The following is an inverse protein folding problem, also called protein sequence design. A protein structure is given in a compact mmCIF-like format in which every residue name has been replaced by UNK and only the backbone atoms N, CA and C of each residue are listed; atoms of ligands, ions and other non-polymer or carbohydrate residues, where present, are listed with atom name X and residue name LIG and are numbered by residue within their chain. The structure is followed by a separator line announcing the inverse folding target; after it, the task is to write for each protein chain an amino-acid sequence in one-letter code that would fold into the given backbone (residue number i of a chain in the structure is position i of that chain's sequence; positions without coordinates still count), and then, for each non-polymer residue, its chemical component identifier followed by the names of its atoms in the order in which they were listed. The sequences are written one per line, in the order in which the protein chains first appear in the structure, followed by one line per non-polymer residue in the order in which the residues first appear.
data_IF_549126931205
#
_entry.id   IF_549126931205
#
_cell.length_a   1.000
_cell.length_b   1.000
_cell.length_c   1.000
_cell.angle_alpha   90.00
_cell.angle_beta   90.00
_cell.angle_gamma   90.00
#
_symmetry.space_group_name_H-M   'P 1'
#
loop_
_entity.id
_entity.type
_entity.pdbx_description
1 polymer ?
#
# COMPACT_ATOMS: atom_id res chain seq x y z
N UNK A 1 9.93 -6.82 -23.73
CA UNK A 1 8.87 -6.50 -23.19
C UNK A 1 8.55 -5.60 -22.51
N UNK A 2 8.74 -3.89 -22.52
CA UNK A 2 8.76 -3.25 -20.89
C UNK A 2 7.20 -2.68 -20.46
N UNK A 3 6.69 -3.63 -19.68
CA UNK A 3 5.58 -3.76 -19.03
C UNK A 3 5.95 -2.26 -18.22
N UNK A 4 4.93 -1.28 -17.76
CA UNK A 4 4.78 -0.56 -16.80
C UNK A 4 3.48 -0.81 -15.99
N UNK A 5 3.55 -0.01 -14.53
CA UNK A 5 2.20 -0.58 -13.99
C UNK A 5 2.39 0.70 -12.79
N UNK A 6 1.12 1.18 -12.32
CA UNK A 6 0.61 2.39 -11.97
C UNK A 6 0.94 2.05 -10.82
N UNK A 7 1.75 2.40 -9.96
CA UNK A 7 1.92 2.25 -8.39
C UNK A 7 1.37 4.09 -7.54
N UNK A 8 0.02 3.81 -6.73
CA UNK A 8 0.09 4.90 -5.65
C UNK A 8 1.04 4.88 -4.42
N UNK A 9 1.53 6.29 -4.64
CA UNK A 9 2.27 6.04 -3.11
C UNK A 9 1.92 6.86 -2.04
N UNK A 10 2.49 6.46 -0.40
CA UNK A 10 1.70 7.34 0.32
C UNK A 10 2.90 7.17 1.18
N UNK A 11 2.91 7.77 2.33
CA UNK A 11 3.77 7.76 3.58
C UNK A 11 3.61 7.48 4.73
N UNK A 12 3.93 6.77 5.57
CA UNK A 12 3.27 6.10 6.73
C UNK A 12 4.12 6.31 8.02
N UNK A 13 4.58 7.22 8.82
CA UNK A 13 5.12 7.18 9.87
C UNK A 13 7.08 7.52 9.29
N UNK A 14 7.38 8.00 8.28
CA UNK A 14 8.49 8.11 7.78
C UNK A 14 8.66 7.57 6.96
N UNK A 15 8.04 6.03 6.08
CA UNK A 15 8.51 5.22 5.39
C UNK A 15 7.40 5.53 4.14
N UNK A 16 7.97 5.63 3.14
CA UNK A 16 7.18 5.28 1.67
C UNK A 16 6.75 3.92 1.49
N UNK A 17 5.36 3.61 1.40
CA UNK A 17 5.01 2.47 0.55
C UNK A 17 4.49 2.68 -0.74
N UNK A 18 4.05 1.69 -1.12
CA UNK A 18 3.59 1.35 -2.85
C UNK A 18 2.35 0.34 -2.86
N UNK A 19 1.01 0.74 -3.45
CA UNK A 19 0.00 -0.42 -3.84
C UNK A 19 -0.35 0.21 -5.33
N UNK A 20 -0.46 -1.28 -6.02
CA UNK A 20 -0.93 -1.00 -7.22
C UNK A 20 -2.30 0.02 -7.25
N UNK A 21 -2.03 1.03 -7.82
CA UNK A 21 -3.07 2.15 -8.05
C UNK A 21 -4.68 1.46 -8.64
N UNK A 22 -4.53 0.27 -8.99
CA UNK A 22 -5.66 0.00 -9.52
C UNK A 22 -6.83 -0.78 -8.33
N UNK A 23 -6.03 -1.03 -6.76
CA UNK A 23 -6.89 -0.99 -5.54
C UNK A 23 -7.59 -0.35 -5.13
N UNK A 24 -6.83 0.78 -5.04
CA UNK A 24 -7.10 2.22 -4.12
C UNK A 24 -8.58 2.43 -5.03
N UNK A 25 -9.73 2.50 -4.03
CA UNK A 25 -11.26 3.21 -4.97
C UNK A 25 -11.25 4.96 -4.61
N UNK A 26 -10.33 5.17 -3.41
CA UNK A 26 -10.28 6.60 -3.27
C UNK A 26 -9.49 6.95 -2.31
N UNK A 27 -8.77 8.50 -2.09
CA UNK A 27 -7.78 8.96 -1.19
C UNK A 27 -8.80 10.50 -0.36
N UNK A 28 -8.47 10.56 0.91
CA UNK A 28 -9.14 11.75 1.22
C UNK A 28 -9.11 11.34 2.86
N UNK A 29 -10.07 12.33 3.66
CA UNK A 29 -10.36 12.22 4.96
C UNK A 29 -11.10 10.95 5.26
N UNK A 30 -10.79 10.56 6.47
CA UNK A 30 -11.37 9.05 7.44
C UNK A 30 -12.87 9.39 7.04
N UNK A 31 -13.45 8.19 6.33
CA UNK A 31 -14.78 7.93 6.95
C UNK A 31 -15.55 6.94 7.19
N UNK A 32 -16.63 6.17 7.13
CA UNK A 32 -17.00 5.00 7.77
C UNK A 32 -16.62 3.78 7.18
N UNK A 33 -15.58 3.84 6.34
CA UNK A 33 -15.14 2.16 6.21
C UNK A 33 -14.09 1.40 7.26
N UNK A 34 -14.21 0.69 7.49
CA UNK A 34 -13.53 -0.16 8.43
C UNK A 34 -12.06 -0.31 8.66
N UNK A 35 -11.55 0.64 9.51
CA UNK A 35 -10.36 0.47 9.49
C UNK A 35 -9.90 -1.25 9.53
N UNK A 36 -8.50 -1.01 9.01
CA UNK A 36 -7.58 -2.32 9.15
C UNK A 36 -6.59 -1.90 10.52
N UNK A 37 -6.56 -0.83 11.32
CA UNK A 37 -5.98 -0.55 12.66
C UNK A 37 -4.43 -0.42 12.14
N UNK A 38 -3.31 -0.66 12.90
CA UNK A 38 -2.06 -0.59 12.30
C UNK A 38 -1.31 -1.96 12.01
N UNK A 39 -1.87 -2.28 10.37
CA UNK A 39 -1.07 -3.36 10.04
C UNK A 39 0.52 -3.64 9.75
N UNK A 40 1.19 -2.50 9.57
CA UNK A 40 2.43 -2.14 9.53
C UNK A 40 3.25 -1.93 10.53
N UNK A 41 2.39 -1.99 11.87
CA UNK A 41 2.96 -1.79 12.78
C UNK A 41 3.54 0.08 13.33
N UNK A 42 2.43 0.51 12.42
CA UNK A 42 3.04 2.19 12.97
C UNK A 42 1.37 2.81 12.24
N UNK A 43 1.01 3.76 13.88
CA UNK A 43 -0.19 4.51 13.55
C UNK A 43 -0.32 5.53 12.69
N UNK A 44 -0.84 5.49 11.65
CA UNK A 44 -1.27 6.82 11.22
C UNK A 44 -1.53 8.05 12.09
N UNK A 45 -1.00 9.61 11.63
CA UNK A 45 -1.28 10.39 12.95
C UNK A 45 -2.08 11.90 11.35
N UNK A 46 -1.88 11.72 9.99
CA UNK A 46 -2.28 12.38 9.21
C UNK A 46 -3.46 12.46 9.02
N UNK A 47 -4.60 11.99 9.82
CA UNK A 47 -6.10 12.04 9.31
C UNK A 47 -6.92 11.47 7.85
N UNK A 48 -5.89 11.05 7.18
CA UNK A 48 -6.01 10.95 5.62
C UNK A 48 -5.62 9.34 5.69
N UNK A 49 -6.74 8.67 4.90
CA UNK A 49 -6.58 7.57 4.27
C UNK A 49 -7.05 7.05 3.08
N UNK A 50 -6.42 6.01 2.61
CA UNK A 50 -7.15 5.48 1.30
C UNK A 50 -7.98 4.43 1.77
N UNK A 51 -9.01 4.14 0.59
CA UNK A 51 -9.98 3.19 0.80
C UNK A 51 -9.86 1.55 0.14
N UNK A 52 -10.00 0.90 0.07
CA UNK A 52 -9.69 -0.33 -0.92
C UNK A 52 -10.84 -1.10 -0.79
N UNK A 53 -11.02 -1.97 -1.41
CA UNK A 53 -12.40 -3.37 -1.70
C UNK A 53 -11.61 -4.61 -1.73
N UNK A 54 -12.26 -5.14 -0.59
CA UNK A 54 -12.11 -7.06 -0.80
C UNK A 54 -12.49 -7.35 -1.87
N UNK A 55 -12.44 -9.13 -1.95
CA UNK A 55 -12.67 -9.77 -3.00
C UNK A 55 -14.04 -9.93 -3.26
N UNK A 56 -14.74 -9.36 -1.60
CA UNK A 56 -16.15 -9.33 -0.93
C UNK A 56 -16.59 -8.19 -1.27
N UNK A 57 -16.35 -7.71 -1.55
CA UNK A 57 -16.59 -6.49 -1.94
C UNK A 57 -16.60 -5.31 -0.94
N UNK A 58 -16.25 -5.85 0.33
CA UNK A 58 -16.39 -4.81 1.35
C UNK A 58 -15.21 -3.68 1.44
N UNK A 59 -15.90 -2.34 1.60
CA UNK A 59 -14.98 -1.59 1.92
C UNK A 59 -14.25 -1.23 3.05
N UNK A 60 -12.32 -1.56 2.75
CA UNK A 60 -11.81 -1.02 3.89
C UNK A 60 -10.54 0.10 3.93
N UNK A 61 -10.50 0.49 4.99
CA UNK A 61 -9.21 2.11 4.39
C UNK A 61 -8.31 1.21 5.73
N UNK A 62 -7.30 2.35 4.86
CA UNK A 62 -5.75 2.12 5.62
C UNK A 62 -5.51 3.90 5.68
N UNK A 63 -5.54 3.85 6.82
CA UNK A 63 -5.19 5.30 7.53
C UNK A 63 -3.60 5.64 7.33
N UNK A 64 -3.18 6.90 6.36
CA UNK A 64 -2.07 7.15 6.45
C UNK A 64 -1.47 8.35 6.96
N UNK A 65 -0.14 8.87 6.89
CA UNK A 65 -0.11 10.20 7.01
C UNK A 65 -0.22 11.07 5.68
N UNK A 66 0.11 10.73 4.68
CA UNK A 66 -0.05 11.65 3.76
C UNK A 66 0.06 10.43 2.14
N UNK A 67 -0.41 11.36 1.17
CA UNK A 67 -0.77 11.04 -0.13
C UNK A 67 0.46 11.36 -1.05
N UNK A 68 1.46 11.02 -1.62
CA UNK A 68 1.91 11.43 -2.55
C UNK A 68 1.71 11.15 -4.07
N UNK A 69 1.28 10.38 -4.21
CA UNK A 69 0.28 10.27 -5.74
C UNK A 69 0.80 8.66 -6.73
N UNK A 70 0.25 8.95 -7.88
CA UNK A 70 0.15 7.72 -8.45
C UNK A 70 1.99 7.96 -9.46
N UNK A 71 2.60 7.04 -9.96
CA UNK A 71 3.81 6.80 -10.43
C UNK A 71 3.75 5.72 -11.39
N UNK A 72 3.94 6.05 -12.64
CA UNK A 72 4.01 4.89 -13.52
C UNK A 72 5.64 3.99 -13.54
N UNK A 73 5.36 3.11 -13.49
CA UNK A 73 6.52 2.57 -12.59
C UNK A 73 7.06 1.26 -13.54
N UNK A 74 8.13 0.96 -14.32
CA UNK A 74 8.19 -0.04 -15.24
C UNK A 74 8.46 -1.11 -14.15
N UNK A 75 7.96 -2.37 -14.81
CA UNK A 75 8.30 -3.58 -14.29
C UNK A 75 9.41 -4.13 -14.03
N UNK A 76 10.43 -3.71 -14.37
CA UNK A 76 11.86 -4.03 -14.52
C UNK A 76 12.65 -3.79 -13.01
N UNK A 77 11.84 -2.43 -12.63
CA UNK A 77 12.29 -1.79 -11.32
C UNK A 77 11.72 -2.35 -10.58
N UNK A 78 10.96 -3.23 -10.66
CA UNK A 78 10.15 -3.70 -9.00
C UNK A 78 10.93 -5.27 -9.07
N UNK A 79 10.95 -5.82 -7.42
CA UNK A 79 11.25 -6.72 -7.04
C UNK A 79 10.66 -7.28 -5.64
N UNK A 80 10.50 -8.55 -6.04
CA UNK A 80 9.51 -9.54 -5.36
C UNK A 80 10.64 -9.69 -3.99
N UNK A 81 10.22 -9.76 -2.40
CA UNK A 81 10.68 -10.28 -1.40
C UNK A 81 10.46 -11.30 -1.56
N UNK A 82 10.93 -12.30 -0.79
CA UNK A 82 10.90 -13.46 0.13
C UNK A 82 10.11 -13.39 1.02
N UNK A 83 9.10 -14.35 1.14
CA UNK A 83 8.40 -14.02 2.64
C UNK A 83 9.21 -14.21 3.93
N UNK A 84 10.58 -14.97 3.84
CA UNK A 84 11.36 -14.55 5.12
C UNK A 84 11.70 -13.23 5.16
N UNK A 85 12.07 -12.50 4.17
CA UNK A 85 12.61 -11.21 4.48
C UNK A 85 11.94 -10.43 4.46
N UNK A 86 10.30 -10.31 4.83
CA UNK A 86 9.61 -9.63 5.22
C UNK A 86 9.00 -9.72 6.73
N UNK A 87 8.94 -8.70 7.53
CA UNK A 87 8.19 -8.83 8.91
C UNK A 87 6.30 -8.74 8.70
N UNK A 88 5.99 -8.47 7.63
CA UNK A 88 4.58 -8.02 7.31
C UNK A 88 4.00 -9.20 5.76
N UNK A 89 3.06 -9.74 6.10
CA UNK A 89 2.57 -10.92 5.13
C UNK A 89 2.31 -10.12 3.41
N UNK A 90 1.49 -8.66 3.79
CA UNK A 90 1.04 -8.26 2.41
C UNK A 90 2.07 -7.17 2.05
N UNK A 91 3.75 -7.10 3.06
CA UNK A 91 4.65 -6.57 1.88
C UNK A 91 5.24 -7.55 0.70
N UNK A 92 4.88 -7.52 -0.41
CA UNK A 92 5.35 -8.47 -1.42
C UNK A 92 6.15 -8.19 -2.20
N UNK A 93 7.09 -6.22 -1.94
CA UNK A 93 7.57 -6.63 -2.92
C UNK A 93 7.95 -4.93 -2.86
N UNK A 94 9.08 -4.68 -3.94
CA UNK A 94 10.27 -3.32 -3.44
C UNK A 94 10.22 -2.81 -4.81
N UNK A 95 9.98 -1.37 -4.73
CA UNK A 95 10.34 -0.73 -6.17
C UNK A 95 11.39 0.15 -5.61
N UNK A 96 12.88 -0.23 -6.77
CA UNK A 96 13.56 0.65 -6.43
C UNK A 96 13.78 2.15 -7.53
N UNK A 97 13.41 3.11 -6.47
CA UNK A 97 13.61 4.65 -7.14
C UNK A 97 14.65 5.42 -6.72
N UNK A 98 15.54 4.83 -7.43
CA UNK A 98 17.37 5.53 -7.29
C UNK A 98 17.90 5.11 -6.14
N UNK A 99 18.21 6.28 -4.95
CA UNK A 99 18.72 5.58 -3.53
C UNK A 99 17.44 5.30 -2.87
N UNK A 100 16.31 5.50 -3.24
CA UNK A 100 15.07 5.04 -2.00
C UNK A 100 14.42 3.93 -2.72
N UNK A 101 13.50 3.37 -1.51
CA UNK A 101 13.16 1.97 -1.41
C UNK A 101 12.02 2.04 -1.21
N UNK A 102 10.47 1.92 -1.92
CA UNK A 102 9.40 1.40 -1.81
C UNK A 102 8.78 0.47 -2.05
N UNK A 103 8.70 0.40 -0.39
CA UNK A 103 7.76 -1.14 0.01
C UNK A 103 6.53 -1.00 -0.95
N UNK A 104 6.34 -2.29 -1.33
CA UNK A 104 4.50 -2.80 -1.92
C UNK A 104 4.01 -3.35 -1.00
N UNK A 105 3.05 -2.71 -0.82
CA UNK A 105 1.85 -3.61 -0.06
C UNK A 105 1.30 -4.08 -1.18
N UNK A 106 0.70 -5.12 -0.66
CA UNK A 106 -0.76 -5.95 -0.93
C UNK A 106 -2.13 -5.51 -0.59
N UNK A 107 -2.80 -4.93 -0.76
CA UNK A 107 -4.25 -4.09 0.45
C UNK A 107 -4.92 -5.03 0.78
N UNK A 108 -5.83 -5.92 0.16
CA UNK A 108 -6.57 -6.87 0.65
C UNK A 108 -6.07 -8.03 1.52
N UNK A 109 -4.52 -7.78 1.86
CA UNK A 109 -3.78 -8.78 2.53
C UNK A 109 -3.74 -8.38 3.90
N UNK A 110 -4.13 -6.16 4.14
CA UNK A 110 -4.18 -6.25 5.41
C UNK A 110 -5.01 -5.95 6.34
N UNK A 111 -6.02 -6.98 5.42
CA UNK A 111 -7.77 -7.54 6.42
C UNK A 111 -7.29 -8.30 7.13
N UNK A 112 -7.85 -8.13 9.01
CA UNK A 112 -7.15 -9.42 9.64
C UNK A 112 -8.24 -11.05 9.34
N UNK A 113 -7.31 -11.76 9.14
CA UNK A 113 -8.36 -12.93 8.77
C UNK A 113 -8.79 -13.38 7.14
N UNK A 114 -7.59 -12.18 6.68
CA UNK A 114 -7.27 -12.34 4.85
C UNK A 114 -6.22 -13.52 4.66
N UNK A 115 -6.51 -14.44 3.75
CA UNK A 115 -5.48 -15.79 3.46
C UNK A 115 -4.73 -15.08 2.45
#
# INVERSE_FOLDING_TARGET
MTGKVDIFVFELAGTRYGVDAGQVVKVGHMGKETSVGAPLGKPAVGGRCLVFHTEEGTAHRLDIDRAIGVREVPVASLRRLPTSAVANKATVGAWLDGDQTILLIDLPALVPGAH
#
